data_IF_200886114910
#
_entry.id   IF_200886114910
#
_cell.length_a   1.000
_cell.length_b   1.000
_cell.length_c   1.000
_cell.angle_alpha   90.00
_cell.angle_beta   90.00
_cell.angle_gamma   90.00
#
_symmetry.space_group_name_H-M   'P 1'
#
loop_
_entity.id
_entity.type
_entity.pdbx_description
1 polymer ?
#
# COMPACT_ATOMS: atom_id res chain seq x y z
N UNK A 1 9.77 -2.28 7.25
CA UNK A 1 9.60 -2.10 5.79
C UNK A 1 10.97 -3.20 5.21
N UNK A 2 10.71 -4.22 4.09
CA UNK A 2 11.66 -4.70 3.65
C UNK A 2 11.46 -4.80 2.40
N UNK A 3 12.33 -5.62 1.23
CA UNK A 3 12.29 -5.35 -0.12
C UNK A 3 12.59 -6.95 -0.17
N UNK A 4 11.85 -7.65 -1.10
CA UNK A 4 12.10 -9.07 -1.06
C UNK A 4 12.25 -8.77 -2.82
N UNK A 5 12.79 -10.47 -3.20
CA UNK A 5 13.10 -10.41 -4.94
C UNK A 5 11.86 -9.71 -5.48
N UNK A 6 12.08 -9.97 -6.79
CA UNK A 6 10.77 -9.94 -7.79
C UNK A 6 9.70 -9.03 -7.44
N UNK A 7 10.50 -7.46 -6.94
CA UNK A 7 9.44 -6.39 -6.58
C UNK A 7 8.20 -6.52 -5.31
N UNK A 8 8.65 -7.63 -4.45
CA UNK A 8 7.46 -7.69 -3.49
C UNK A 8 8.44 -7.52 -2.55
N UNK A 9 7.22 -6.34 -1.44
CA UNK A 9 7.67 -5.62 -0.21
C UNK A 9 7.03 -6.25 0.64
N UNK A 10 7.07 -6.12 1.88
CA UNK A 10 6.86 -6.12 3.51
C UNK A 10 7.04 -4.93 4.13
N UNK A 11 6.07 -4.31 4.84
CA UNK A 11 5.83 -3.47 5.47
C UNK A 11 5.16 -3.85 6.50
N UNK A 12 5.79 -3.79 7.78
CA UNK A 12 4.93 -3.71 9.78
C UNK A 12 5.29 -2.37 10.22
N UNK A 13 4.12 -1.80 10.45
CA UNK A 13 3.51 -0.63 11.41
C UNK A 13 2.84 -1.20 12.44
N UNK A 14 3.29 -0.12 13.46
CA UNK A 14 2.94 -0.68 14.76
C UNK A 14 2.61 0.68 15.55
N UNK A 15 1.85 0.86 16.14
CA UNK A 15 1.34 2.45 15.91
C UNK A 15 0.24 2.50 17.03
N UNK A 16 -0.34 3.79 16.67
CA UNK A 16 -1.65 3.96 17.33
C UNK A 16 -2.90 4.37 16.52
N UNK A 17 -3.89 3.92 16.23
CA UNK A 17 -5.12 4.01 15.11
C UNK A 17 -6.48 5.15 15.31
N UNK A 18 -7.07 4.88 14.63
CA UNK A 18 -8.21 6.60 14.43
C UNK A 18 -8.96 6.40 15.71
N UNK A 19 -9.45 5.65 15.81
CA UNK A 19 -10.56 4.73 17.20
C UNK A 19 -9.67 4.95 18.49
N UNK A 20 -8.42 5.58 18.58
CA UNK A 20 -7.45 5.39 19.59
C UNK A 20 -7.04 4.18 20.18
N UNK A 21 -7.10 3.11 19.36
CA UNK A 21 -6.62 1.46 19.90
C UNK A 21 -5.29 2.00 19.11
N UNK A 22 -4.60 0.82 19.72
CA UNK A 22 -2.88 0.61 19.63
C UNK A 22 -3.46 -1.09 18.53
N UNK A 23 -2.18 -1.15 17.96
CA UNK A 23 -2.20 -2.08 16.45
C UNK A 23 -1.29 -2.48 15.89
N UNK A 24 -1.01 -3.41 15.25
CA UNK A 24 -0.48 -3.45 14.07
C UNK A 24 -0.61 -3.84 12.74
N UNK A 25 -0.24 -3.05 11.78
CA UNK A 25 -0.53 -3.59 10.39
C UNK A 25 0.66 -3.94 9.70
N UNK A 26 0.23 -5.37 9.35
CA UNK A 26 1.03 -6.03 8.28
C UNK A 26 0.63 -5.64 6.95
N UNK A 27 1.42 -5.43 5.88
CA UNK A 27 1.57 -4.84 4.31
C UNK A 27 2.25 -6.04 3.48
N UNK A 28 1.85 -6.41 2.57
CA UNK A 28 2.48 -7.29 1.53
C UNK A 28 1.94 -6.76 0.19
N UNK A 29 2.84 -6.03 -0.55
CA UNK A 29 2.86 -5.60 -2.06
C UNK A 29 3.18 -6.30 -3.04
N UNK A 30 2.90 -6.08 -4.00
CA UNK A 30 4.60 -6.62 -5.43
C UNK A 30 4.39 -5.17 -6.79
N UNK A 31 4.95 -4.52 -6.74
CA UNK A 31 5.27 -3.46 -7.99
C UNK A 31 5.98 -4.42 -9.06
N UNK A 32 5.58 -4.50 -9.99
CA UNK A 32 5.90 -4.94 -11.39
C UNK A 32 6.41 -3.44 -12.27
N UNK A 33 7.16 -4.03 -13.58
CA UNK A 33 8.26 -3.73 -14.13
C UNK A 33 7.52 -2.53 -14.48
N UNK A 34 6.39 -2.93 -15.13
CA UNK A 34 5.39 -1.62 -15.77
C UNK A 34 5.04 -0.62 -14.87
N UNK A 35 5.46 -0.23 -13.39
CA UNK A 35 4.71 0.14 -12.66
C UNK A 35 3.17 -0.19 -11.60
N UNK A 36 2.89 -1.28 -12.70
CA UNK A 36 1.56 -1.30 -11.70
C UNK A 36 2.10 -2.06 -10.22
N UNK A 37 1.01 -1.51 -9.26
CA UNK A 37 1.25 -1.82 -7.89
C UNK A 37 0.18 -3.12 -7.14
N UNK A 38 0.03 -4.18 -6.88
CA UNK A 38 -0.65 -5.06 -6.30
C UNK A 38 -0.63 -4.82 -4.51
N UNK A 39 -1.33 -4.58 -3.69
CA UNK A 39 -1.40 -5.43 -1.97
C UNK A 39 -2.07 -5.27 -1.79
N UNK A 40 -2.33 -6.21 -0.12
CA UNK A 40 -2.84 -6.86 0.63
C UNK A 40 -2.20 -6.43 2.34
N UNK A 41 -3.21 -6.16 3.07
CA UNK A 41 -2.99 -5.72 4.28
C UNK A 41 -3.88 -6.18 5.20
N UNK A 42 -3.47 -6.22 6.51
CA UNK A 42 -4.18 -6.82 7.90
C UNK A 42 -3.60 -5.60 9.03
N UNK A 43 -4.65 -5.64 9.61
CA UNK A 43 -4.33 -4.37 10.78
C UNK A 43 -5.25 -5.26 12.00
N UNK A 44 -4.31 -5.53 13.18
CA UNK A 44 -4.61 -6.19 14.16
C UNK A 44 -4.80 -5.04 15.25
N UNK A 45 -5.44 -4.78 16.34
CA UNK A 45 -5.80 -3.72 17.42
C UNK A 45 -6.33 -4.14 18.52
N UNK A 46 -6.24 -3.49 19.59
CA UNK A 46 -6.37 -3.87 20.85
C UNK A 46 -7.70 -3.62 21.33
N UNK A 47 -8.66 -2.93 20.25
CA UNK A 47 -10.23 -3.32 20.20
C UNK A 47 -10.48 -4.50 20.39
N UNK A 48 -12.06 -4.58 21.35
CA UNK A 48 -12.42 -5.96 21.24
C UNK A 48 -13.39 -5.99 20.02
N UNK A 49 -13.93 -7.88 20.11
CA UNK A 49 -13.98 -8.26 18.72
C UNK A 49 -15.84 -7.90 18.77
N UNK A 50 -16.15 -7.51 20.20
CA UNK A 50 -17.58 -6.80 19.89
C UNK A 50 -17.60 -4.97 19.15
N UNK A 51 -16.79 -4.38 19.57
CA UNK A 51 -16.84 -3.39 18.92
C UNK A 51 -16.09 -3.06 17.78
N UNK A 52 -15.42 -4.01 17.08
CA UNK A 52 -14.96 -4.31 16.19
C UNK A 52 -16.59 -4.74 14.79
N UNK A 53 -17.20 -5.34 15.68
CA UNK A 53 -18.58 -5.83 15.06
C UNK A 53 -18.42 -7.17 13.88
N UNK A 54 -17.67 -7.05 12.85
CA UNK A 54 -17.61 -7.92 11.90
C UNK A 54 -16.23 -8.76 11.76
N UNK A 55 -15.43 -8.58 12.55
CA UNK A 55 -14.34 -9.42 12.62
C UNK A 55 -13.47 -9.02 14.01
N UNK A 56 -12.54 -9.65 14.11
CA UNK A 56 -11.59 -9.29 14.95
C UNK A 56 -9.50 -8.75 14.66
N UNK A 57 -10.14 -7.94 13.20
CA UNK A 57 -9.00 -7.44 12.59
C UNK A 57 -9.38 -6.94 11.15
N UNK A 58 -8.93 -5.51 10.76
CA UNK A 58 -9.29 -5.33 9.76
C UNK A 58 -7.98 -5.57 8.47
N UNK A 59 -8.80 -5.80 7.46
CA UNK A 59 -8.03 -6.29 6.08
C UNK A 59 -8.31 -5.61 5.17
N UNK A 60 -7.68 -5.62 3.74
CA UNK A 60 -7.93 -5.16 2.70
C UNK A 60 -6.90 -5.19 1.56
N UNK A 61 -7.33 -5.08 0.48
CA UNK A 61 -6.37 -5.12 -0.87
C UNK A 61 -6.49 -3.91 -2.00
N UNK A 62 -5.30 -3.19 -2.41
CA UNK A 62 -5.53 -2.07 -3.24
C UNK A 62 -4.72 -2.64 -4.18
N UNK A 63 -4.76 -1.77 -5.69
CA UNK A 63 -3.99 -1.63 -6.29
C UNK A 63 -3.91 -0.15 -7.11
N UNK A 64 -2.29 0.14 -7.69
CA UNK A 64 -2.38 1.13 -8.38
C UNK A 64 -1.81 1.06 -9.73
N UNK A 65 -2.36 2.18 -10.49
CA UNK A 65 -1.60 1.81 -12.36
C UNK A 65 -1.27 3.08 -12.46
N UNK A 66 0.11 3.25 -13.03
CA UNK A 66 0.31 4.49 -13.14
C UNK A 66 -0.40 4.51 -14.78
N UNK A 67 -0.41 5.94 -14.78
CA UNK A 67 -1.29 7.32 -16.09
C UNK A 67 -0.48 7.07 -17.06
N UNK A 68 0.78 6.92 -17.15
CA UNK A 68 1.59 7.05 -18.65
C UNK A 68 1.35 5.05 -19.39
N UNK A 69 0.49 4.52 -18.61
CA UNK A 69 0.55 3.37 -19.02
C UNK A 69 -0.87 3.53 -20.42
N UNK A 70 -1.42 4.69 -20.20
CA UNK A 70 -2.33 5.04 -20.90
C UNK A 70 -2.41 6.17 -21.87
N UNK A 71 -1.32 6.74 -21.73
CA UNK A 71 -0.97 7.69 -22.53
C UNK A 71 0.45 7.46 -23.60
N UNK A 72 0.13 8.31 -24.58
CA UNK A 72 1.90 7.53 -25.44
C UNK A 72 2.69 8.76 -24.92
N UNK A 73 2.37 10.07 -23.95
CA UNK A 73 3.38 10.80 -23.64
C UNK A 73 3.69 10.18 -22.36
N UNK A 74 4.93 10.57 -21.29
CA UNK A 74 5.27 10.53 -19.97
C UNK A 74 4.00 11.70 -19.22
N UNK A 75 3.29 10.76 -18.44
CA UNK A 75 2.49 11.77 -17.33
C UNK A 75 2.84 10.91 -16.12
N UNK A 76 3.08 11.97 -15.27
CA UNK A 76 3.52 11.49 -13.87
C UNK A 76 1.90 11.34 -13.40
N UNK A 77 1.97 10.11 -12.29
CA UNK A 77 0.55 10.38 -11.71
C UNK A 77 0.32 8.88 -11.94
N UNK A 78 -0.87 8.18 -10.79
CA UNK A 78 -1.27 6.90 -10.26
C UNK A 78 -2.77 7.11 -10.37
N UNK A 79 -3.57 6.14 -10.99
CA UNK A 79 -4.97 5.50 -10.55
C UNK A 79 -4.86 4.61 -9.65
N UNK A 80 -5.35 5.23 -8.41
CA UNK A 80 -5.43 4.32 -7.15
C UNK A 80 -7.03 3.28 -7.20
N UNK A 81 -7.24 2.38 -6.39
CA UNK A 81 -8.44 2.02 -5.99
C UNK A 81 -7.66 0.86 -4.24
N UNK A 82 -8.44 1.15 -3.66
CA UNK A 82 -8.73 0.04 -2.55
C UNK A 82 -10.33 -0.20 -2.21
N UNK A 83 -10.07 -1.69 -1.63
CA UNK A 83 -11.35 -2.04 -0.74
C UNK A 83 -10.81 -2.78 0.37
N UNK A 84 -11.33 -2.12 1.27
CA UNK A 84 -11.47 -3.08 2.70
C UNK A 84 -13.09 -3.65 3.21
N UNK A 85 -13.42 -4.73 3.45
CA UNK A 85 -14.51 -4.71 3.75
C UNK A 85 -15.63 -4.30 4.82
N UNK A 86 -14.37 -3.60 5.85
CA UNK A 86 -14.73 -3.78 7.29
C UNK A 86 -15.40 -2.32 6.79
N UNK A 87 -16.80 -1.64 7.66
CA UNK A 87 -17.04 -0.54 7.41
C UNK A 87 -17.18 0.36 8.53
N UNK A 88 -16.24 -0.16 9.84
CA UNK A 88 -16.40 0.70 10.92
C UNK A 88 -14.64 1.08 11.64
N UNK A 89 -14.51 1.94 12.33
CA UNK A 89 -13.58 2.78 12.65
C UNK A 89 -11.79 1.98 13.36
N UNK A 90 -12.48 1.15 14.09
CA UNK A 90 -11.65 0.01 14.64
C UNK A 90 -10.30 -0.49 13.60
N UNK A 91 -9.32 -0.39 13.86
CA UNK A 91 -7.70 -0.20 12.99
C UNK A 91 -7.99 0.42 12.03
N UNK A 92 -8.60 1.41 11.63
CA UNK A 92 -8.58 2.33 10.39
C UNK A 92 -7.31 3.32 11.11
N UNK A 93 -6.34 2.88 9.43
CA UNK A 93 -5.32 3.83 10.00
C UNK A 93 -5.70 5.22 8.66
N UNK A 94 -5.42 6.43 9.31
CA UNK A 94 -6.01 8.02 9.14
C UNK A 94 -5.68 7.85 7.67
N UNK A 95 -6.46 7.82 6.94
CA UNK A 95 -6.79 7.16 5.20
C UNK A 95 -5.71 8.06 4.44
N UNK A 96 -4.82 7.80 4.61
CA UNK A 96 -3.53 8.13 3.73
C UNK A 96 -3.87 7.29 2.43
N UNK A 97 -4.57 7.82 1.47
CA UNK A 97 -4.35 7.83 0.12
C UNK A 97 -3.98 6.83 -0.47
N UNK A 98 -2.55 7.23 0.32
CA UNK A 98 -1.51 6.65 -1.01
C UNK A 98 -0.51 6.17 0.62
N UNK A 99 -0.48 5.08 0.67
CA UNK A 99 0.40 4.51 1.57
C UNK A 99 1.95 4.93 1.16
N UNK A 100 2.73 5.83 1.62
CA UNK A 100 3.87 6.69 1.30
C UNK A 100 5.35 5.81 0.69
N UNK A 101 5.32 4.70 0.63
CA UNK A 101 6.13 3.81 0.15
C UNK A 101 6.41 3.55 -1.30
N UNK A 102 4.65 3.76 -1.40
CA UNK A 102 4.27 3.03 -2.98
C UNK A 102 4.34 4.46 -4.10
N UNK A 103 4.42 5.98 -3.84
CA UNK A 103 4.31 7.11 -4.67
C UNK A 103 6.24 7.49 -4.07
N UNK A 104 6.61 7.52 -2.96
CA UNK A 104 8.01 8.26 -3.22
C UNK A 104 9.16 7.29 -3.87
N UNK A 105 8.37 5.95 -4.09
CA UNK A 105 9.11 4.86 -5.03
C UNK A 105 9.96 5.25 -6.45
N UNK A 106 9.53 6.50 -7.01
CA UNK A 106 9.69 7.21 -8.28
C UNK A 106 10.25 7.85 -7.93
N UNK A 107 10.85 9.21 -6.88
CA UNK A 107 11.53 10.22 -7.10
C UNK A 107 12.71 10.01 -6.27
N UNK A 108 12.78 9.19 -5.55
CA UNK A 108 14.67 8.38 -4.96
C UNK A 108 15.65 8.44 -5.73
N UNK A 109 17.06 8.88 -6.10
CA UNK A 109 18.17 8.32 -7.03
C UNK A 109 17.70 7.05 -7.10
N UNK A 110 17.78 5.75 -6.88
CA UNK A 110 17.23 4.68 -6.70
C UNK A 110 16.42 4.06 -7.22
N UNK A 111 15.11 4.79 -7.97
CA UNK A 111 14.25 4.73 -9.26
C UNK A 111 14.49 4.59 -10.17
N UNK A 112 15.19 6.28 -9.99
CA UNK A 112 15.33 6.67 -11.49
C UNK A 112 16.46 5.81 -12.38
N UNK A 113 17.58 5.13 -11.52
CA UNK A 113 18.44 4.08 -12.28
C UNK A 113 17.85 2.75 -12.31
N UNK A 114 16.89 2.65 -11.50
CA UNK A 114 15.82 0.98 -11.96
C UNK A 114 15.36 0.93 -13.08
N UNK A 115 14.66 2.59 -13.39
CA UNK A 115 14.07 2.95 -14.51
C UNK A 115 14.55 2.88 -16.01
N UNK A 116 15.98 3.49 -15.63
CA UNK A 116 16.87 3.21 -16.73
C UNK A 116 16.87 1.96 -16.65
N UNK A 117 17.45 1.26 -16.39
CA UNK A 117 17.84 -0.07 -16.46
C UNK A 117 16.68 -0.82 -17.31
N UNK A 118 15.41 -1.05 -17.04
CA UNK A 118 14.26 -1.41 -17.68
C UNK A 118 13.95 -0.64 -19.06
N UNK A 119 14.53 0.60 -18.91
CA UNK A 119 14.73 1.05 -20.62
C UNK A 119 15.63 0.43 -21.38
N UNK A 120 16.89 0.25 -20.68
CA UNK A 120 17.75 -0.49 -21.63
C UNK A 120 17.74 -1.93 -22.32
N UNK A 121 16.57 -2.72 -21.68
CA UNK A 121 16.66 -4.42 -22.29
C UNK A 121 15.52 -3.91 -23.43
#
# INVERSE_FOLDING_TARGET
YYQLPQGVHAQLLLGKYLAGDKGATLDLSRRFNTGFTLGIFATKTNLSTEEFGEGSFDKGFYFAIPTDLFYPSYEPGFISFGLHPLTKDGGAILNHQNPLYSLFGDSTKSSLLRDWDDILD
#
